data_IF_425122505749
#
_entry.id   IF_425122505749
#
_cell.length_a   1.000
_cell.length_b   1.000
_cell.length_c   1.000
_cell.angle_alpha   90.00
_cell.angle_beta   90.00
_cell.angle_gamma   90.00
#
_symmetry.space_group_name_H-M   'P 1'
#
loop_
_entity.id
_entity.type
_entity.pdbx_description
1 polymer ?
#
# COMPACT_ATOMS: atom_id res chain seq x y z
N UNK A 1 37.37 -23.62 -57.13
CA UNK A 1 38.58 -22.63 -56.96
C UNK A 1 37.55 -21.30 -56.24
N UNK A 2 38.46 -21.52 -55.01
CA UNK A 2 38.93 -20.46 -54.10
C UNK A 2 38.35 -18.80 -53.73
N UNK A 3 38.56 -19.28 -52.28
CA UNK A 3 38.88 -18.38 -51.21
C UNK A 3 38.17 -17.18 -51.09
N UNK A 4 38.21 -17.56 -49.19
CA UNK A 4 38.71 -16.51 -48.28
C UNK A 4 37.58 -15.01 -48.55
N UNK A 5 37.11 -15.13 -47.22
CA UNK A 5 36.79 -13.81 -46.29
C UNK A 5 36.41 -14.20 -45.19
N UNK A 6 37.03 -14.67 -44.16
CA UNK A 6 36.96 -14.42 -42.97
C UNK A 6 36.41 -12.88 -41.89
N UNK A 7 35.32 -12.85 -41.62
CA UNK A 7 35.03 -11.59 -40.48
C UNK A 7 34.10 -12.48 -39.53
N UNK A 8 34.39 -12.54 -38.49
CA UNK A 8 33.88 -13.13 -36.87
C UNK A 8 32.91 -11.63 -37.05
N UNK A 9 31.58 -11.86 -36.64
CA UNK A 9 30.66 -10.92 -35.66
C UNK A 9 29.72 -12.34 -35.10
N UNK A 10 29.95 -12.10 -33.58
CA UNK A 10 29.90 -13.11 -32.23
C UNK A 10 27.78 -12.84 -32.54
N UNK A 11 27.40 -14.29 -32.65
CA UNK A 11 26.57 -14.47 -31.37
C UNK A 11 25.32 -13.54 -30.56
N UNK A 12 24.04 -13.76 -31.64
CA UNK A 12 22.94 -13.45 -30.62
C UNK A 12 22.05 -14.68 -31.14
N UNK A 13 21.96 -15.88 -30.80
CA UNK A 13 20.93 -16.83 -31.18
C UNK A 13 19.80 -16.71 -30.08
N UNK A 14 18.65 -15.89 -29.88
CA UNK A 14 17.76 -16.25 -29.74
C UNK A 14 17.41 -17.43 -30.32
N UNK A 15 17.12 -18.94 -29.28
CA UNK A 15 15.88 -19.19 -29.49
C UNK A 15 14.42 -18.96 -29.04
N UNK A 16 13.97 -18.66 -29.77
CA UNK A 16 12.56 -18.89 -29.98
C UNK A 16 12.10 -20.34 -30.48
N UNK A 17 11.65 -20.97 -29.80
CA UNK A 17 11.01 -22.27 -30.11
C UNK A 17 9.58 -22.04 -30.38
N UNK A 18 9.57 -21.91 -31.14
CA UNK A 18 7.71 -21.55 -31.82
C UNK A 18 7.56 -23.29 -31.80
N UNK A 19 6.41 -23.56 -30.92
CA UNK A 19 5.40 -24.74 -31.13
C UNK A 19 4.39 -23.87 -31.51
N UNK A 20 4.36 -24.33 -33.31
CA UNK A 20 3.16 -24.30 -34.28
C UNK A 20 2.64 -25.08 -33.71
N UNK A 21 1.21 -25.02 -33.16
CA UNK A 21 0.16 -26.26 -32.13
C UNK A 21 -0.96 -25.14 -32.99
N UNK A 22 -1.22 -25.67 -33.86
CA UNK A 22 -3.07 -25.83 -34.80
C UNK A 22 -3.83 -26.11 -33.76
N UNK A 23 -4.09 -24.92 -32.86
CA UNK A 23 -5.45 -24.79 -31.93
C UNK A 23 -6.72 -24.94 -32.56
N UNK A 24 -6.91 -26.31 -32.06
CA UNK A 24 -8.50 -26.73 -32.44
C UNK A 24 -9.05 -25.75 -31.68
N UNK A 25 -10.39 -25.32 -32.14
CA UNK A 25 -11.18 -24.13 -31.92
C UNK A 25 -12.46 -24.78 -30.84
N UNK A 26 -11.68 -25.59 -29.25
CA UNK A 26 -12.45 -25.96 -28.50
C UNK A 26 -12.55 -24.70 -27.16
N UNK A 27 -13.88 -24.35 -27.59
CA UNK A 27 -14.16 -23.78 -26.13
C UNK A 27 -14.09 -24.42 -24.93
N UNK A 28 -12.84 -25.32 -24.34
CA UNK A 28 -12.95 -25.13 -23.14
C UNK A 28 -12.91 -24.14 -21.90
N UNK A 29 -14.45 -24.12 -21.78
CA UNK A 29 -14.96 -23.06 -20.53
C UNK A 29 -13.70 -23.79 -19.53
N UNK A 30 -12.57 -22.75 -19.26
CA UNK A 30 -11.74 -23.28 -18.35
C UNK A 30 -12.65 -23.40 -17.49
N UNK A 31 -12.46 -24.86 -16.84
CA UNK A 31 -13.23 -25.20 -15.53
C UNK A 31 -11.80 -25.01 -14.39
N UNK A 32 -12.65 -23.67 -13.38
CA UNK A 32 -12.17 -23.11 -12.43
C UNK A 32 -11.75 -24.40 -11.38
N UNK A 33 -10.72 -24.38 -10.68
CA UNK A 33 -10.13 -25.22 -10.21
C UNK A 33 -11.05 -24.85 -8.69
N UNK A 34 -11.37 -26.27 -8.42
CA UNK A 34 -12.54 -26.53 -6.96
C UNK A 34 -11.62 -26.87 -5.97
N UNK A 35 -11.62 -26.55 -4.70
CA UNK A 35 -11.24 -27.24 -3.52
C UNK A 35 -11.56 -28.72 -3.12
N UNK A 36 -12.52 -29.21 -3.85
CA UNK A 36 -13.16 -30.71 -3.80
C UNK A 36 -12.12 -31.35 -4.96
N UNK A 37 -11.31 -31.23 -5.81
CA UNK A 37 -10.86 -31.29 -6.99
C UNK A 37 -9.13 -32.01 -6.49
N UNK A 38 -9.07 -30.81 -5.26
CA UNK A 38 -7.45 -31.10 -4.55
C UNK A 38 -6.88 -32.22 -4.06
N UNK A 39 -6.01 -32.89 -4.47
CA UNK A 39 -5.66 -34.17 -3.57
C UNK A 39 -5.58 -33.90 -2.51
N UNK A 40 -5.26 -35.39 -1.53
CA UNK A 40 -5.19 -34.98 0.24
C UNK A 40 -4.27 -34.44 0.72
N UNK A 41 -2.82 -34.49 -0.45
CA UNK A 41 -1.82 -33.84 -0.21
C UNK A 41 -1.91 -31.97 -0.13
N UNK A 42 -2.73 -31.81 -0.91
CA UNK A 42 -2.78 -30.40 -1.29
C UNK A 42 -3.76 -29.39 -0.83
N UNK A 43 -5.15 -30.50 -0.24
CA UNK A 43 -5.85 -29.94 0.55
C UNK A 43 -5.05 -29.65 2.22
N UNK A 44 -4.56 -31.22 2.25
CA UNK A 44 -3.67 -30.72 3.89
C UNK A 44 -2.68 -29.77 3.90
N UNK A 45 -1.88 -29.21 2.80
CA UNK A 45 -0.97 -28.77 3.31
C UNK A 45 -1.35 -27.33 2.82
N UNK A 46 -2.17 -26.81 2.08
CA UNK A 46 -2.62 -25.66 1.99
C UNK A 46 -4.10 -25.50 2.51
N UNK A 47 -4.71 -25.97 2.42
CA UNK A 47 -6.88 -25.93 3.18
C UNK A 47 -6.55 -26.16 4.34
N UNK A 48 -5.84 -26.93 5.01
CA UNK A 48 -6.36 -27.24 6.30
C UNK A 48 -5.80 -26.78 7.58
N UNK A 49 -6.41 -26.69 8.66
CA UNK A 49 -5.70 -26.48 9.98
C UNK A 49 -5.00 -25.06 9.92
N UNK A 50 -5.68 -24.20 9.20
CA UNK A 50 -5.20 -22.58 9.95
C UNK A 50 -5.99 -22.10 10.94
N UNK A 51 -4.65 -21.50 11.84
CA UNK A 51 -5.57 -20.72 12.92
C UNK A 51 -6.03 -18.54 12.29
N UNK A 52 -5.07 -18.34 11.42
CA UNK A 52 -5.60 -17.25 10.80
C UNK A 52 -6.41 -17.29 9.56
N UNK A 53 -7.28 -16.71 9.24
CA UNK A 53 -7.33 -16.19 7.70
C UNK A 53 -7.33 -14.64 7.39
N UNK A 54 -6.56 -14.22 6.37
CA UNK A 54 -6.79 -13.15 5.93
C UNK A 54 -7.15 -12.66 4.83
N UNK A 55 -8.29 -11.91 4.60
CA UNK A 55 -9.14 -11.42 3.26
C UNK A 55 -8.03 -10.18 3.28
N UNK A 56 -7.84 -10.12 1.38
CA UNK A 56 -6.48 -9.07 1.01
C UNK A 56 -4.99 -9.48 1.25
N UNK A 57 -4.61 -9.30 0.09
CA UNK A 57 -2.97 -8.72 0.56
C UNK A 57 -2.21 -7.67 0.22
N UNK A 58 -2.94 -7.00 0.87
CA UNK A 58 -2.62 -5.32 0.79
C UNK A 58 -1.48 -5.00 1.78
N UNK A 59 -1.61 -3.88 1.97
CA UNK A 59 -0.48 -3.42 2.99
C UNK A 59 -1.18 -3.97 4.45
N UNK A 60 -2.09 -3.20 4.75
CA UNK A 60 -2.99 -3.85 5.94
C UNK A 60 -3.27 -5.59 6.32
N UNK A 61 -3.59 -6.00 4.95
CA UNK A 61 -3.26 -7.66 5.34
C UNK A 61 -2.08 -8.05 5.52
N UNK A 62 -1.20 -7.73 4.73
CA UNK A 62 0.41 -8.53 4.57
C UNK A 62 0.91 -8.08 6.27
N UNK A 63 0.77 -7.09 6.46
CA UNK A 63 1.32 -6.13 7.91
C UNK A 63 0.54 -6.78 9.19
N UNK A 64 -0.90 -7.22 8.96
CA UNK A 64 -1.50 -8.42 9.92
C UNK A 64 -1.00 -9.49 10.08
N UNK A 65 -0.60 -9.94 8.65
CA UNK A 65 -0.06 -11.31 8.91
C UNK A 65 1.33 -11.42 9.77
N UNK A 66 2.49 -10.91 9.54
CA UNK A 66 3.44 -10.74 9.85
C UNK A 66 3.19 -10.59 11.30
N UNK A 67 2.87 -9.61 11.72
CA UNK A 67 2.18 -9.11 13.16
C UNK A 67 1.42 -10.68 14.17
N UNK A 68 0.49 -11.21 13.39
CA UNK A 68 0.58 -12.62 13.76
C UNK A 68 1.30 -13.39 13.70
N UNK A 69 2.40 -13.55 12.84
CA UNK A 69 3.59 -14.31 13.17
C UNK A 69 4.83 -14.14 14.19
N UNK A 70 4.87 -12.94 14.48
CA UNK A 70 5.66 -12.72 15.31
C UNK A 70 5.01 -12.88 16.50
N UNK A 71 3.39 -12.51 17.20
CA UNK A 71 2.47 -13.15 17.98
C UNK A 71 2.82 -14.56 18.86
N UNK A 72 2.43 -15.08 17.28
CA UNK A 72 1.85 -16.28 17.33
C UNK A 72 3.06 -17.35 15.79
N UNK A 73 4.23 -17.73 16.80
CA UNK A 73 5.22 -18.19 15.85
C UNK A 73 4.63 -20.15 15.31
N UNK A 74 4.03 -20.58 15.57
CA UNK A 74 3.93 -21.87 15.66
C UNK A 74 2.35 -21.78 14.64
N UNK A 75 1.54 -20.56 15.28
CA UNK A 75 0.65 -21.05 14.03
C UNK A 75 0.08 -20.55 12.61
N UNK A 76 -0.68 -21.71 11.87
CA UNK A 76 -0.77 -21.77 10.04
C UNK A 76 -1.68 -20.22 10.30
N UNK A 77 -0.99 -18.87 9.32
CA UNK A 77 -1.38 -18.21 9.02
C UNK A 77 -1.55 -18.63 7.21
N UNK A 78 -3.07 -17.85 6.90
CA UNK A 78 -3.10 -17.69 5.49
C UNK A 78 -3.64 -16.49 4.98
N UNK A 79 -3.61 -15.73 3.79
CA UNK A 79 -3.77 -14.77 3.02
C UNK A 79 -4.72 -15.33 1.94
N UNK A 80 -6.03 -14.92 1.75
CA UNK A 80 -6.74 -15.00 0.45
C UNK A 80 -6.91 -13.60 -0.33
N UNK A 81 -6.59 -13.46 -1.27
CA UNK A 81 -6.45 -12.39 -2.40
C UNK A 81 -7.27 -12.97 -3.96
N UNK A 82 -8.43 -12.01 -4.21
CA UNK A 82 -9.31 -12.09 -4.94
C UNK A 82 -8.70 -11.82 -6.08
N UNK A 83 -7.41 -11.19 -6.65
CA UNK A 83 -7.19 -10.66 -7.72
C UNK A 83 -5.43 -11.96 -7.88
N UNK A 84 -4.95 -11.89 -9.24
CA UNK A 84 -3.95 -12.60 -9.37
C UNK A 84 -2.23 -12.27 -8.92
N UNK A 85 -2.51 -10.77 -8.11
CA UNK A 85 -1.56 -9.58 -7.54
C UNK A 85 -2.11 -8.70 -6.76
N UNK A 86 -1.69 -8.45 -5.77
CA UNK A 86 -2.44 -7.76 -4.66
C UNK A 86 -2.31 -5.78 -5.04
N UNK A 87 -3.69 -5.99 -6.54
CA UNK A 87 -3.85 -4.70 -6.77
C UNK A 87 -4.49 -3.72 -6.41
N UNK A 88 -4.88 -3.74 -5.25
CA UNK A 88 -5.56 -2.59 -4.36
C UNK A 88 -5.42 -1.18 -4.18
N UNK A 89 -5.97 -0.86 -3.19
CA UNK A 89 -5.67 0.77 -2.86
C UNK A 89 -3.83 0.87 -2.55
N UNK A 90 -3.51 -0.35 -2.20
CA UNK A 90 -1.78 0.02 -1.43
C UNK A 90 -0.74 0.00 -2.84
N UNK A 91 -1.58 -0.22 -3.77
CA UNK A 91 -0.74 -0.01 -5.31
C UNK A 91 -0.75 1.34 -6.13
N UNK A 92 -2.02 1.09 -5.48
CA UNK A 92 -2.89 2.85 -6.62
C UNK A 92 -2.92 3.95 -5.78
N UNK A 93 -1.87 4.33 -5.39
CA UNK A 93 -1.77 5.64 -4.21
C UNK A 93 -0.18 6.11 -4.49
N UNK A 94 -0.02 7.16 -4.12
CA UNK A 94 1.05 8.33 -4.94
C UNK A 94 2.55 8.34 -3.78
N UNK A 95 2.20 7.17 -2.96
CA UNK A 95 3.67 6.65 -2.42
C UNK A 95 4.25 7.84 -1.37
N UNK A 96 3.07 8.65 -0.56
CA UNK A 96 3.46 9.70 0.61
C UNK A 96 3.75 8.78 1.97
N UNK A 97 4.98 8.61 2.36
CA UNK A 97 5.26 8.36 3.87
C UNK A 97 4.97 9.47 4.65
N UNK A 98 3.65 9.43 5.07
CA UNK A 98 3.10 10.69 5.79
C UNK A 98 1.91 10.51 7.35
N UNK A 99 1.94 11.64 7.59
CA UNK A 99 1.41 11.49 9.43
C UNK A 99 0.46 12.42 9.64
N UNK A 100 0.35 13.32 8.63
CA UNK A 100 -0.37 14.96 8.42
C UNK A 100 0.15 15.87 8.33
N UNK A 101 -0.67 16.62 7.32
CA UNK A 101 -0.42 18.21 6.96
C UNK A 101 -1.07 19.30 8.27
N UNK A 102 0.04 20.85 8.42
CA UNK A 102 -0.95 21.21 8.89
C UNK A 102 -2.32 22.10 8.91
N UNK A 103 -2.80 22.09 7.38
CA UNK A 103 -3.91 22.60 6.93
C UNK A 103 -4.82 21.18 7.48
N UNK A 104 -4.32 19.97 7.13
CA UNK A 104 -5.26 18.30 7.85
C UNK A 104 -5.47 18.52 9.05
N UNK A 105 -4.63 18.44 9.88
CA UNK A 105 -4.62 18.68 11.50
C UNK A 105 -5.38 19.92 11.59
N UNK A 106 -5.59 20.98 11.39
CA UNK A 106 -6.38 21.87 11.48
C UNK A 106 -7.95 21.56 11.21
N UNK A 107 -7.85 20.82 10.01
CA UNK A 107 -9.45 20.87 9.71
C UNK A 107 -10.03 19.49 10.48
N UNK A 108 -9.02 18.50 11.03
CA UNK A 108 -9.38 17.53 11.75
C UNK A 108 -9.56 17.94 13.23
N UNK A 109 -8.66 18.50 14.00
CA UNK A 109 -9.18 19.51 15.26
C UNK A 109 -11.06 20.44 14.88
N UNK A 110 -10.85 20.91 14.17
CA UNK A 110 -12.47 21.37 14.14
C UNK A 110 -13.73 20.45 13.82
N UNK A 111 -12.84 19.06 13.61
CA UNK A 111 -13.82 18.31 12.93
C UNK A 111 -14.31 17.26 14.34
N UNK A 112 -13.40 16.64 15.09
CA UNK A 112 -13.23 15.54 15.90
C UNK A 112 -12.24 16.50 17.35
N UNK A 113 -12.14 15.82 18.29
CA UNK A 113 -11.34 16.05 19.77
C UNK A 113 -10.27 15.88 19.50
N UNK A 114 -9.71 16.87 19.85
CA UNK A 114 -8.02 17.09 20.18
C UNK A 114 -7.60 15.42 20.14
N UNK A 115 -7.42 14.96 21.20
CA UNK A 115 -7.54 13.31 21.95
C UNK A 115 -7.50 12.26 20.76
N UNK A 116 -8.30 12.82 20.06
CA UNK A 116 -8.55 11.91 18.55
C UNK A 116 -8.18 12.05 17.54
N UNK A 117 -8.01 13.37 17.78
CA UNK A 117 -6.50 14.00 16.46
C UNK A 117 -5.08 13.41 16.90
N UNK A 118 -4.57 13.66 17.87
CA UNK A 118 -3.55 13.27 18.25
C UNK A 118 -2.88 11.56 18.64
N UNK A 119 -4.26 10.49 18.72
CA UNK A 119 -4.32 9.30 18.72
C UNK A 119 -4.09 9.06 17.36
N UNK A 120 -4.78 9.33 16.81
CA UNK A 120 -5.04 9.23 15.11
C UNK A 120 -3.17 9.45 14.15
N UNK A 121 -2.71 10.79 14.74
CA UNK A 121 -1.13 11.26 14.80
C UNK A 121 0.10 10.04 15.13
N UNK A 122 -0.28 9.76 16.21
CA UNK A 122 0.55 8.53 17.05
C UNK A 122 0.54 7.30 16.26
N UNK A 123 -0.95 6.46 16.07
CA UNK A 123 -1.01 5.58 15.32
C UNK A 123 -0.10 5.42 14.04
N UNK A 124 -0.49 6.89 13.26
CA UNK A 124 0.10 7.34 11.50
C UNK A 124 2.07 7.16 11.87
N UNK A 125 2.53 7.50 13.03
CA UNK A 125 3.55 7.59 13.57
C UNK A 125 4.10 6.31 14.09
N UNK A 126 3.72 5.32 14.78
CA UNK A 126 4.06 4.00 14.98
C UNK A 126 3.89 3.75 13.87
N UNK A 127 3.03 3.22 13.19
CA UNK A 127 3.19 2.98 11.69
C UNK A 127 3.51 3.14 10.62
N UNK A 128 4.53 4.32 10.72
CA UNK A 128 5.49 4.50 9.46
C UNK A 128 6.89 3.45 10.17
N UNK A 129 6.76 3.97 11.24
CA UNK A 129 7.94 3.46 12.38
C UNK A 129 8.38 1.68 12.39
N UNK A 130 7.14 0.82 12.25
CA UNK A 130 6.77 -0.17 12.28
C UNK A 130 6.79 -0.32 10.87
N UNK A 131 6.78 0.08 9.69
CA UNK A 131 7.05 -0.33 8.35
C UNK A 131 8.61 -0.08 7.81
N UNK A 132 9.43 0.66 8.39
CA UNK A 132 10.75 1.39 8.34
C UNK A 132 11.18 0.14 8.85
N UNK A 133 11.12 -0.53 10.28
CA UNK A 133 11.66 -1.91 10.66
C UNK A 133 11.35 -3.00 9.85
N UNK A 134 10.49 -3.08 9.64
CA UNK A 134 9.83 -4.29 8.43
C UNK A 134 10.32 -4.43 7.03
N UNK A 135 11.07 -3.60 6.44
CA UNK A 135 10.79 -2.93 5.31
C UNK A 135 12.54 -2.17 5.49
N UNK A 136 13.73 -2.18 4.54
CA UNK A 136 14.67 -1.69 4.49
C UNK A 136 14.49 -0.48 3.62
N UNK A 137 14.67 0.49 4.15
CA UNK A 137 14.42 1.86 3.25
C UNK A 137 14.82 1.88 1.62
N UNK A 138 15.64 0.88 0.92
CA UNK A 138 16.70 0.42 0.05
C UNK A 138 15.12 -0.59 -0.73
N UNK A 139 14.36 -1.13 0.15
CA UNK A 139 13.80 -1.82 -0.78
C UNK A 139 12.53 -1.64 -0.83
N UNK A 140 12.25 -0.20 -0.67
CA UNK A 140 10.73 0.54 -0.63
C UNK A 140 10.96 1.68 -1.43
N UNK A 141 12.66 1.95 -1.79
CA UNK A 141 12.72 3.50 -2.38
C UNK A 141 12.27 4.75 -1.55
N UNK A 142 12.41 4.17 0.00
CA UNK A 142 11.99 5.51 0.43
C UNK A 142 12.92 6.70 0.80
N UNK A 143 12.48 7.75 0.53
CA UNK A 143 13.15 9.11 0.20
C UNK A 143 12.30 9.63 1.42
N UNK A 144 13.36 10.53 2.40
CA UNK A 144 13.27 11.51 3.30
C UNK A 144 13.24 12.83 3.02
N UNK A 145 12.29 13.42 1.86
CA UNK A 145 12.93 13.83 1.16
C UNK A 145 12.04 15.65 1.72
N UNK A 146 11.02 15.31 2.59
CA UNK A 146 10.37 16.11 3.41
C UNK A 146 8.58 16.09 2.62
N UNK A 147 7.91 16.56 3.19
CA UNK A 147 6.54 17.23 2.33
C UNK A 147 6.21 18.85 2.31
N UNK A 148 5.32 19.25 1.58
CA UNK A 148 5.05 21.15 1.67
C UNK A 148 3.73 20.90 1.80
N UNK A 149 2.73 21.55 2.52
CA UNK A 149 1.75 21.70 2.26
C UNK A 149 1.39 23.15 1.88
N UNK A 150 0.79 23.27 0.69
CA UNK A 150 0.53 24.64 -0.25
C UNK A 150 -0.74 25.27 -0.09
N UNK A 151 -0.53 26.65 0.03
CA UNK A 151 -1.91 26.97 0.72
C UNK A 151 -2.31 28.13 -0.85
N UNK A 152 -3.29 27.62 -1.52
CA UNK A 152 -3.90 28.61 -2.46
C UNK A 152 -3.98 30.08 -2.47
N UNK A 153 -3.83 30.85 -3.43
CA UNK A 153 -4.04 31.97 -3.32
C UNK A 153 -5.88 32.60 -2.71
N UNK A 154 -6.64 31.95 -2.41
CA UNK A 154 -7.61 31.93 -1.95
C UNK A 154 -8.33 31.60 -0.64
N UNK A 155 -6.91 30.84 -0.30
CA UNK A 155 -7.22 30.02 1.07
C UNK A 155 -6.55 30.55 2.37
N UNK A 156 -6.91 30.85 3.51
CA UNK A 156 -6.59 31.35 4.15
C UNK A 156 -5.13 30.77 5.32
N UNK A 157 -3.99 31.49 4.97
CA UNK A 157 -2.75 31.04 5.87
C UNK A 157 -3.25 30.60 6.89
N UNK A 158 -2.38 29.75 7.37
CA UNK A 158 -2.15 29.79 8.97
C UNK A 158 -1.79 30.14 10.15
N UNK A 159 -2.44 30.58 11.02
CA UNK A 159 -1.81 31.57 11.91
C UNK A 159 -0.43 31.10 12.72
N UNK A 160 0.62 32.19 12.85
CA UNK A 160 1.93 31.36 13.54
C UNK A 160 1.78 31.08 14.67
N UNK A 161 0.85 31.16 15.64
CA UNK A 161 0.21 30.77 16.91
C UNK A 161 -0.25 29.14 16.55
N UNK A 162 -0.75 28.93 15.95
CA UNK A 162 -1.10 27.38 15.40
C UNK A 162 -0.28 26.52 14.70
N UNK A 163 0.69 27.20 13.71
CA UNK A 163 1.82 26.34 14.11
C UNK A 163 2.64 26.53 14.63
N UNK A 164 3.35 27.04 15.64
CA UNK A 164 3.66 26.95 17.55
C UNK A 164 2.62 26.05 18.29
N UNK A 165 1.41 26.26 17.81
CA UNK A 165 0.94 24.77 18.83
C UNK A 165 1.40 23.26 18.33
N UNK A 166 1.24 23.41 17.29
CA UNK A 166 1.22 21.69 16.48
C UNK A 166 2.57 21.57 16.84
N UNK A 167 3.75 22.05 16.55
CA UNK A 167 5.10 22.12 16.87
C UNK A 167 5.21 21.92 18.32
N UNK A 168 4.95 22.52 19.18
CA UNK A 168 4.60 22.09 20.54
C UNK A 168 4.41 21.13 21.06
N UNK A 169 2.83 20.65 20.52
CA UNK A 169 2.04 19.34 20.53
C UNK A 169 2.98 18.07 20.08
N UNK A 170 3.52 18.32 18.75
CA UNK A 170 4.22 17.23 18.22
C UNK A 170 5.36 16.63 19.17
N UNK A 171 6.71 18.15 19.69
CA UNK A 171 7.52 17.56 20.58
C UNK A 171 6.85 17.44 22.38
N UNK A 172 5.49 17.37 22.91
CA UNK A 172 5.16 17.08 24.00
C UNK A 172 4.60 15.53 23.78
N UNK A 173 4.05 14.89 22.92
CA UNK A 173 3.39 14.02 22.66
C UNK A 173 4.03 13.04 22.33
N UNK A 174 5.24 13.46 21.18
CA UNK A 174 6.04 12.06 20.47
C UNK A 174 7.97 12.77 20.33
N UNK A 175 8.27 13.55 21.13
CA UNK A 175 9.53 13.99 20.95
C UNK A 175 10.06 14.93 19.87
N UNK A 176 9.45 15.00 18.79
CA UNK A 176 10.04 15.81 17.35
C UNK A 176 9.37 16.90 17.71
N UNK A 177 10.55 17.51 17.30
CA UNK A 177 10.46 19.58 17.37
C UNK A 177 11.00 19.92 16.16
N UNK A 178 10.20 21.26 15.77
CA UNK A 178 10.27 21.79 15.02
C UNK A 178 9.87 21.18 13.56
N UNK A 179 8.62 20.64 13.59
CA UNK A 179 8.07 19.56 12.65
C UNK A 179 7.97 20.34 11.30
N UNK A 180 7.36 21.64 11.41
CA UNK A 180 6.63 22.30 10.81
C UNK A 180 7.30 23.47 10.88
N UNK A 181 7.94 24.24 9.55
CA UNK A 181 8.14 25.71 9.30
C UNK A 181 7.41 26.23 7.99
N UNK A 182 7.91 27.49 8.37
CA UNK A 182 7.14 28.25 6.88
C UNK A 182 7.90 28.36 6.01
N UNK A 183 8.28 27.87 4.96
CA UNK A 183 8.75 28.20 3.58
C UNK A 183 8.56 29.27 2.34
N UNK A 184 9.70 29.95 3.04
CA UNK A 184 9.54 31.68 1.97
C UNK A 184 10.21 31.41 0.72
N UNK A 185 10.76 30.53 0.66
CA UNK A 185 11.57 29.96 -0.37
C UNK A 185 10.47 29.66 -1.85
N UNK A 186 9.57 28.41 -1.22
CA UNK A 186 8.75 27.83 -2.08
C UNK A 186 8.80 28.17 -3.44
N UNK A 187 8.82 29.11 -3.84
CA UNK A 187 8.04 29.83 -5.51
C UNK A 187 9.55 29.72 -6.02
N UNK A 188 10.78 30.18 -5.04
CA UNK A 188 11.97 30.14 -6.01
C UNK A 188 12.53 28.90 -6.37
N UNK A 189 12.07 27.87 -5.50
CA UNK A 189 12.69 26.20 -5.18
C UNK A 189 11.81 25.82 -6.21
N UNK A 190 10.65 25.80 -6.36
CA UNK A 190 9.80 24.88 -7.32
C UNK A 190 9.45 25.21 -8.46
N UNK A 191 9.11 26.61 -8.81
CA UNK A 191 8.08 27.73 -9.81
C UNK A 191 6.77 27.14 -9.74
N UNK A 192 6.81 27.20 -8.30
CA UNK A 192 4.64 26.78 -8.51
C UNK A 192 4.18 28.36 -8.02
N UNK A 193 3.23 28.22 -9.19
CA UNK A 193 2.44 29.74 -9.06
C UNK A 193 1.31 28.89 -8.55
N UNK A 194 0.28 30.09 -8.09
CA UNK A 194 -0.96 30.40 -7.98
C UNK A 194 -1.20 29.79 -5.67
N UNK A 195 -0.02 29.72 -5.51
CA UNK A 195 -0.07 29.28 -3.94
C UNK A 195 0.64 30.53 -3.64
N UNK A 196 0.33 31.23 -2.23
CA UNK A 196 0.66 31.75 -1.65
C UNK A 196 1.38 31.74 -0.30
N UNK A 197 1.38 30.57 0.55
CA UNK A 197 2.05 30.06 1.52
C UNK A 197 2.59 28.32 1.13
N UNK A 198 3.39 27.74 1.53
CA UNK A 198 3.96 26.65 1.89
C UNK A 198 4.53 26.16 3.56
N UNK A 199 4.05 25.37 3.94
CA UNK A 199 4.25 24.99 5.50
C UNK A 199 5.21 23.68 4.83
N UNK A 200 6.65 22.90 5.36
CA UNK A 200 7.60 22.16 5.38
C UNK A 200 6.99 21.33 6.21
N UNK A 201 7.37 19.76 6.25
CA UNK A 201 7.37 19.08 7.49
C UNK A 201 8.85 18.11 7.22
N UNK A 202 10.02 18.49 7.72
CA UNK A 202 11.47 17.51 7.46
C UNK A 202 11.19 16.19 7.85
N UNK A 203 10.03 15.41 8.40
CA UNK A 203 9.87 13.93 8.54
C UNK A 203 9.11 13.39 7.90
N UNK A 204 8.56 13.85 6.72
CA UNK A 204 7.76 12.97 5.60
C UNK A 204 8.45 12.55 4.58
N UNK A 205 8.04 12.36 3.66
CA UNK A 205 8.83 12.13 2.50
C UNK A 205 8.00 11.07 1.82
N UNK A 206 8.57 9.84 0.79
CA UNK A 206 8.04 9.27 -0.53
C UNK A 206 8.30 7.68 -0.20
N UNK A 207 8.09 6.75 -0.94
CA UNK A 207 7.94 5.19 -1.24
C UNK A 207 7.59 4.84 -2.47
N UNK A 208 8.38 3.71 -2.75
CA UNK A 208 7.76 3.06 -4.03
C UNK A 208 6.40 2.19 -3.33
N UNK A 209 5.81 2.31 -3.78
CA UNK A 209 4.44 1.53 -3.10
C UNK A 209 4.32 -0.06 -3.70
N UNK A 210 4.95 0.22 -5.17
CA UNK A 210 5.19 -1.38 -6.00
C UNK A 210 6.15 -2.27 -5.24
N UNK A 211 7.03 -1.23 -4.61
CA UNK A 211 8.68 -1.96 -4.47
C UNK A 211 7.96 -2.90 -2.50
N UNK A 212 7.72 -1.26 -2.26
CA UNK A 212 7.12 -1.66 -0.55
C UNK A 212 6.29 -3.27 -0.45
N UNK A 213 4.99 -3.32 -1.80
CA UNK A 213 4.42 -4.47 -1.55
C UNK A 213 4.88 -5.42 -2.21
N UNK A 214 5.60 -5.52 -3.20
CA UNK A 214 7.17 -7.14 -3.09
C UNK A 214 7.92 -7.13 -2.13
N UNK A 215 8.39 -6.38 -1.46
CA UNK A 215 9.10 -6.45 -0.50
C UNK A 215 8.63 -6.88 0.92
N UNK A 216 7.51 -6.32 1.33
CA UNK A 216 5.94 -7.44 2.49
C UNK A 216 5.75 -8.19 1.72
N UNK A 217 5.62 -8.98 1.00
CA UNK A 217 5.00 -9.84 0.29
C UNK A 217 6.27 -11.40 0.22
N UNK A 218 7.15 -10.86 -0.11
CA UNK A 218 8.78 -11.54 -0.16
C UNK A 218 9.08 -11.81 1.83
N UNK A 219 8.55 -11.39 2.44
CA UNK A 219 9.09 -11.18 4.24
C UNK A 219 8.06 -12.72 4.74
N UNK A 220 5.99 -12.16 4.20
CA UNK A 220 5.23 -12.88 3.71
C UNK A 220 5.35 -14.73 3.73
N UNK A 221 6.30 -14.76 2.77
CA UNK A 221 6.58 -15.78 1.83
C UNK A 221 7.86 -16.54 2.86
N UNK A 222 8.77 -16.00 3.80
CA UNK A 222 9.89 -15.98 4.32
C UNK A 222 9.59 -16.51 5.70
N UNK A 223 8.29 -16.17 6.22
CA UNK A 223 7.45 -15.82 7.31
C UNK A 223 6.96 -17.31 7.37
N UNK A 224 6.80 -17.83 6.50
CA UNK A 224 5.52 -19.42 6.15
C UNK A 224 4.39 -18.91 5.95
N UNK A 225 4.19 -17.85 5.65
CA UNK A 225 2.54 -17.26 5.52
C UNK A 225 1.98 -17.99 3.87
N UNK A 226 0.89 -18.61 4.12
CA UNK A 226 0.39 -18.86 3.09
C UNK A 226 -0.65 -17.82 2.18
N UNK A 227 -0.62 -18.60 0.83
CA UNK A 227 -1.45 -17.14 -0.34
C UNK A 227 -1.91 -18.02 -1.16
N UNK A 228 -3.00 -18.03 -1.20
CA UNK A 228 -4.40 -18.18 -2.12
C UNK A 228 -5.14 -16.84 -2.77
N UNK A 229 -4.07 -16.95 -3.96
CA UNK A 229 -4.48 -15.48 -4.94
C UNK A 229 -5.43 -16.03 -6.21
N UNK A 230 -5.96 -14.88 -6.69
CA UNK A 230 -7.48 -15.53 -7.54
C UNK A 230 -8.21 -16.24 -6.81
N UNK A 231 -8.62 -16.02 -5.21
CA UNK A 231 -9.83 -16.92 -4.39
C UNK A 231 -10.41 -15.31 -3.39
N UNK A 232 -11.60 -15.38 -4.12
CA UNK A 232 -12.06 -14.20 -3.75
C UNK A 232 -13.53 -14.90 -2.65
N UNK A 233 -13.72 -14.41 -1.54
CA UNK A 233 -14.29 -14.51 -0.41
C UNK A 233 -15.60 -13.33 -0.48
N UNK A 234 -16.60 -14.45 -0.78
CA UNK A 234 -17.87 -14.37 -0.99
C UNK A 234 -18.73 -14.05 0.14
N UNK A 235 -18.90 -14.75 1.06
CA UNK A 235 -19.55 -14.91 2.38
C UNK A 235 -18.84 -15.69 3.55
N UNK A 236 -19.23 -15.62 4.73
CA UNK A 236 -18.36 -16.35 5.48
C UNK A 236 -19.52 -16.72 7.06
N UNK A 237 -19.55 -17.72 7.27
CA UNK A 237 -20.29 -18.33 8.64
C UNK A 237 -19.22 -18.41 9.71
N UNK A 238 -20.06 -18.27 10.85
CA UNK A 238 -19.06 -18.07 12.52
C UNK A 238 -19.99 -19.15 13.38
N UNK A 239 -19.23 -20.05 14.01
CA UNK A 239 -19.34 -20.77 15.34
C UNK A 239 -18.83 -20.16 16.85
N UNK A 240 -18.75 -21.13 18.08
CA UNK A 240 -17.96 -20.86 18.97
C UNK A 240 -16.63 -20.72 18.43
N UNK A 241 -16.06 -21.99 17.45
CA UNK A 241 -15.06 -22.18 17.48
C UNK A 241 -14.08 -21.96 16.30
N UNK A 242 -14.90 -21.86 15.25
CA UNK A 242 -14.39 -22.22 13.38
C UNK A 242 -15.20 -20.69 12.78
N UNK A 243 -14.53 -20.24 11.55
CA UNK A 243 -14.85 -19.50 10.68
C UNK A 243 -14.86 -20.34 9.41
N UNK A 244 -16.55 -20.79 9.21
CA UNK A 244 -15.90 -21.11 7.63
C UNK A 244 -16.40 -20.82 6.33
N UNK A 245 -15.10 -20.08 5.60
CA UNK A 245 -15.24 -19.15 4.84
C UNK A 245 -15.16 -19.43 2.97
N UNK A 246 -16.04 -19.45 2.42
CA UNK A 246 -17.04 -19.60 1.53
C UNK A 246 -16.37 -18.76 0.04
N UNK A 247 -15.71 -19.15 -1.02
CA UNK A 247 -15.10 -18.74 -1.86
C UNK A 247 -15.39 -19.20 -3.01
N UNK A 248 -15.47 -18.66 -4.45
CA UNK A 248 -15.87 -19.39 -6.01
C UNK A 248 -15.20 -20.89 -5.80
N UNK A 249 -13.78 -21.05 -5.19
CA UNK A 249 -13.39 -22.34 -5.45
C UNK A 249 -14.00 -23.31 -4.59
N UNK A 250 -14.91 -23.36 -3.24
CA UNK A 250 -15.02 -24.01 -2.13
C UNK A 250 -15.46 -23.29 -1.34
N UNK A 251 -15.38 -23.87 0.10
CA UNK A 251 -15.45 -23.57 1.50
C UNK A 251 -14.06 -23.82 1.85
N UNK A 252 -13.09 -23.44 2.57
CA UNK A 252 -12.75 -24.00 3.95
C UNK A 252 -13.01 -23.15 5.33
N UNK A 253 -11.79 -23.75 6.08
CA UNK A 253 -11.90 -23.28 7.63
C UNK A 253 -10.87 -22.49 7.95
N UNK A 254 -11.17 -21.79 8.82
CA UNK A 254 -10.32 -20.97 9.70
C UNK A 254 -10.74 -20.61 11.43
N UNK A 255 -9.40 -20.68 12.05
CA UNK A 255 -10.51 -20.20 13.58
C UNK A 255 -10.72 -18.71 13.81
N UNK A 256 -10.21 -17.61 13.45
CA UNK A 256 -10.17 -16.42 12.80
C UNK A 256 -9.89 -15.68 11.91
N UNK A 257 -10.84 -15.04 11.56
CA UNK A 257 -10.92 -13.97 10.10
C UNK A 257 -10.61 -12.97 10.60
N UNK A 258 -9.68 -12.28 9.65
CA UNK A 258 -9.21 -10.95 9.46
C UNK A 258 -9.73 -10.35 8.25
N UNK A 259 -10.79 -9.27 8.17
CA UNK A 259 -10.89 -8.41 6.80
C UNK A 259 -10.00 -7.21 6.55
N UNK A 260 -9.16 -7.45 5.67
CA UNK A 260 -8.31 -6.28 5.25
C UNK A 260 -8.90 -5.75 4.25
N UNK A 261 -9.79 -5.51 3.27
CA UNK A 261 -10.35 -5.29 2.17
C UNK A 261 -10.75 -3.60 1.81
N UNK A 262 -10.29 -3.10 2.70
CA UNK A 262 -10.51 -1.69 2.57
C UNK A 262 -11.87 -1.49 2.09
N UNK A 263 -12.32 -0.09 1.37
CA UNK A 263 -13.56 0.12 0.80
C UNK A 263 -14.13 -1.35 0.14
N UNK A 264 -13.72 -2.10 0.16
CA UNK A 264 -14.72 -3.31 -0.54
C UNK A 264 -14.73 -4.04 0.38
N UNK A 265 -14.33 -3.81 1.72
CA UNK A 265 -15.63 -4.34 2.83
C UNK A 265 -16.74 -3.88 2.86
N UNK A 266 -17.21 -2.83 2.08
CA UNK A 266 -18.84 -2.70 1.71
C UNK A 266 -19.61 -3.66 0.69
N UNK A 267 -18.96 -4.46 0.41
CA UNK A 267 -19.67 -6.08 0.14
C UNK A 267 -20.46 -6.48 1.57
N UNK A 268 -19.84 -6.52 2.22
CA UNK A 268 -20.01 -7.01 3.90
C UNK A 268 -20.62 -6.21 4.40
N UNK A 269 -20.41 -4.75 4.60
CA UNK A 269 -20.67 -3.84 5.74
C UNK A 269 -21.72 -2.86 4.84
N UNK A 270 -22.91 -3.12 3.96
CA UNK A 270 -23.50 -1.86 3.28
C UNK A 270 -23.61 -0.86 4.09
N UNK A 271 -24.16 -0.93 5.02
CA UNK A 271 -24.77 0.31 6.07
C UNK A 271 -23.74 1.30 6.35
N UNK A 272 -22.65 0.64 7.13
CA UNK A 272 -21.49 1.22 8.25
C UNK A 272 -20.06 1.33 7.09
N UNK A 273 -20.35 1.20 5.85
CA UNK A 273 -18.99 1.23 4.45
C UNK A 273 -19.46 2.36 3.58
N UNK A 274 -19.17 3.84 3.44
CA UNK A 274 -19.23 4.72 2.03
C UNK A 274 -17.87 4.47 1.51
N UNK A 275 -17.41 3.62 0.60
CA UNK A 275 -15.76 3.65 -0.08
C UNK A 275 -15.63 5.01 -0.90
N UNK A 276 -14.98 5.81 -0.87
CA UNK A 276 -14.51 6.99 -1.16
C UNK A 276 -13.39 6.32 -2.76
N UNK A 277 -13.84 6.89 -3.83
CA UNK A 277 -12.27 6.61 -5.25
C UNK A 277 -11.79 7.97 -5.25
N UNK A 278 -9.97 8.22 -5.00
CA UNK A 278 -9.70 9.35 -5.35
C UNK A 278 -8.76 8.62 -7.20
N UNK A 279 -8.26 9.13 -7.64
CA UNK A 279 -7.64 9.40 -9.11
C UNK A 279 -6.53 9.84 -9.02
N UNK A 280 -5.46 9.06 -9.46
CA UNK A 280 -4.15 9.21 -9.26
C UNK A 280 -4.02 9.46 -11.12
N UNK A 281 -3.31 10.49 -11.39
CA UNK A 281 -2.28 10.42 -12.91
C UNK A 281 -0.90 10.51 -12.80
N UNK A 282 -0.80 10.18 -13.75
CA UNK A 282 0.88 9.73 -13.86
C UNK A 282 1.30 10.56 -15.96
N UNK A 283 1.80 11.61 -15.31
CA UNK A 283 2.40 12.37 -16.33
C UNK A 283 3.32 11.51 -17.28
N UNK A 284 3.74 11.91 -18.18
CA UNK A 284 5.04 11.96 -18.81
C UNK A 284 6.30 12.39 -18.48
N UNK A 285 7.14 11.89 -18.38
CA UNK A 285 8.53 12.56 -18.29
C UNK A 285 8.63 14.19 -18.32
N UNK A 286 8.71 14.96 -17.59
CA UNK A 286 8.95 16.31 -17.60
C UNK A 286 10.37 16.02 -17.53
N UNK A 287 10.85 17.48 -18.14
CA UNK A 287 12.50 17.94 -17.93
C UNK A 287 12.67 18.78 -16.58
N UNK A 288 11.59 19.46 -15.88
CA UNK A 288 12.07 19.56 -14.61
C UNK A 288 11.64 18.11 -13.57
N UNK A 289 12.60 18.14 -12.68
CA UNK A 289 12.11 17.51 -11.44
C UNK A 289 12.44 18.07 -10.40
N UNK A 290 10.76 18.08 -9.40
CA UNK A 290 10.19 18.36 -8.21
C UNK A 290 10.66 17.75 -7.45
N UNK A 291 12.09 17.91 -6.22
CA UNK A 291 12.17 16.98 -4.97
C UNK A 291 11.21 17.33 -3.79
N UNK A 292 10.26 16.13 -3.89
CA UNK A 292 9.54 16.45 -2.30
C UNK A 292 7.81 15.48 -2.89
N UNK A 293 7.53 16.00 -1.26
CA UNK A 293 6.14 15.51 -1.60
C UNK A 293 4.85 16.58 -1.38
N UNK A 294 4.06 17.19 -2.18
CA UNK A 294 3.31 18.26 -1.64
C UNK A 294 1.51 17.76 -1.88
N UNK A 295 1.32 18.73 -0.68
CA UNK A 295 -0.10 18.47 -0.64
C UNK A 295 -1.22 20.21 -1.03
N UNK A 296 -1.99 20.39 -0.92
CA UNK A 296 -2.87 21.14 -1.38
C UNK A 296 -4.11 20.92 -1.10
N UNK A 297 -5.19 21.94 -0.27
CA UNK A 297 -6.49 22.59 -0.37
C UNK A 297 -6.56 21.34 0.94
N UNK A 298 -6.10 20.92 1.58
CA UNK A 298 -6.34 20.12 3.30
C UNK A 298 -5.82 18.74 2.63
N UNK A 299 -4.96 18.36 1.74
CA UNK A 299 -4.50 16.87 1.63
C UNK A 299 -5.17 16.35 0.46
N UNK A 300 -6.36 17.35 0.10
CA UNK A 300 -7.73 16.79 -1.00
C UNK A 300 -6.60 16.19 -2.77
N UNK A 301 -5.54 17.45 -2.60
CA UNK A 301 -4.71 17.30 -3.67
C UNK A 301 -3.27 16.84 -3.38
N UNK A 302 -2.65 15.82 -3.99
CA UNK A 302 -1.34 15.78 -3.37
C UNK A 302 -0.75 15.48 -4.88
N UNK A 303 0.23 15.38 -5.17
CA UNK A 303 1.63 15.75 -6.13
C UNK A 303 3.21 14.74 -5.73
N UNK A 304 4.03 14.67 -6.21
CA UNK A 304 5.58 14.32 -6.25
C UNK A 304 5.76 14.11 -7.61
N UNK A 305 6.89 14.12 -7.82
CA UNK A 305 8.03 13.29 -8.91
C UNK A 305 7.88 11.75 -8.32
N UNK A 306 8.38 11.19 -9.76
CA UNK A 306 8.54 9.40 -9.72
C UNK A 306 9.93 9.49 -10.84
N UNK A 307 11.09 9.39 -9.98
CA UNK A 307 12.39 9.44 -10.58
C UNK A 307 13.62 8.59 -9.93
#
# INVERSE_FOLDING_TARGET
HVNQGLSNDHLNANWYICFKHKFAKNQRVKKMLRFDQLSYWERAQYLSNHTFGIVGAGLVGMSTALSLRERFPTEKIMILERGYLPTGASTKNAGFACFGSPTELKDDLENMSEARVWETVALRLEGLELLQKRVRADQMDYKNCGSWDLIGQNEAKLEPDFVAYLNREMKQNFGLGDVYSIDNNFQQTFGFEGYQAAYFNAYEGSIDTGQLIKALYKQCIAADIHFLFATEVQHWSSNAQNVEVHTQHGALVVQQLFLCTNGFAQAFFPTELRPARAQVLLTKPLAHHIKGTFHSDRGYYYFRDIG
#
